data_IF_671359934763
#
_entry.id   IF_671359934763
#
_cell.length_a   1.000
_cell.length_b   1.000
_cell.length_c   1.000
_cell.angle_alpha   90.00
_cell.angle_beta   90.00
_cell.angle_gamma   90.00
#
_symmetry.space_group_name_H-M   'P 1'
#
loop_
_entity.id
_entity.type
_entity.pdbx_description
1 polymer ?
#
# COMPACT_ATOMS: atom_id res chain seq x y z
N UNK A 1 30.66 -13.00 -19.36
CA UNK A 1 30.34 -11.69 -18.34
C UNK A 1 29.78 -12.22 -17.26
N UNK A 2 30.91 -12.19 -16.14
CA UNK A 2 29.78 -12.35 -14.73
C UNK A 2 28.63 -11.46 -14.10
N UNK A 3 27.95 -11.94 -13.77
CA UNK A 3 26.91 -11.27 -13.19
C UNK A 3 27.22 -10.52 -11.81
N UNK A 4 28.05 -9.60 -11.63
CA UNK A 4 28.09 -8.67 -10.64
C UNK A 4 26.86 -9.12 -10.00
N UNK A 5 27.02 -9.18 -8.45
CA UNK A 5 25.89 -9.66 -6.94
C UNK A 5 26.10 -7.99 -6.63
N UNK A 6 25.02 -7.30 -6.71
CA UNK A 6 24.66 -6.43 -5.97
C UNK A 6 24.67 -7.05 -4.67
N UNK A 7 25.44 -6.84 -3.52
CA UNK A 7 25.89 -7.13 -2.75
C UNK A 7 25.05 -5.69 -1.63
N UNK A 8 24.68 -6.15 -0.38
CA UNK A 8 23.94 -4.66 0.51
C UNK A 8 24.92 -3.58 0.68
N UNK A 9 26.12 -3.96 0.76
CA UNK A 9 26.95 -2.56 0.67
C UNK A 9 27.28 -2.02 -0.66
N UNK A 10 27.01 -2.39 -1.70
CA UNK A 10 26.79 -1.84 -2.97
C UNK A 10 25.34 -0.56 -3.29
N UNK A 11 24.41 -1.08 -2.72
CA UNK A 11 23.19 -0.15 -2.72
C UNK A 11 23.61 0.60 -1.45
N UNK A 12 23.96 2.22 -1.90
CA UNK A 12 23.83 3.45 -0.90
C UNK A 12 22.70 4.57 -1.53
N UNK A 13 22.43 5.15 -0.58
CA UNK A 13 21.53 6.41 -0.81
C UNK A 13 21.33 7.06 -2.33
N UNK A 14 22.35 6.79 -3.28
CA UNK A 14 21.67 7.65 -4.37
C UNK A 14 22.32 6.88 -5.35
N UNK A 15 21.59 5.18 -5.44
CA UNK A 15 20.88 4.77 -6.72
C UNK A 15 20.32 4.81 -7.44
N UNK A 16 20.20 5.20 -8.48
CA UNK A 16 19.42 5.67 -9.85
C UNK A 16 19.38 4.67 -10.46
N UNK A 17 18.54 4.42 -11.70
CA UNK A 17 18.38 3.84 -12.76
C UNK A 17 18.50 4.66 -13.78
N UNK A 18 19.32 4.56 -15.19
CA UNK A 18 19.76 5.26 -16.36
C UNK A 18 18.61 4.76 -17.22
N UNK A 19 17.74 5.33 -17.68
CA UNK A 19 16.93 5.07 -18.86
C UNK A 19 17.58 4.72 -20.08
N UNK A 20 16.34 3.77 -20.68
CA UNK A 20 17.62 3.16 -22.17
C UNK A 20 17.92 4.41 -22.89
N UNK A 21 17.59 5.48 -23.07
CA UNK A 21 18.44 6.66 -24.10
C UNK A 21 19.80 7.03 -23.06
N UNK A 22 20.05 6.50 -22.03
CA UNK A 22 21.06 7.41 -21.26
C UNK A 22 21.21 8.73 -20.83
N UNK A 23 20.01 9.43 -21.08
CA UNK A 23 19.83 10.45 -20.55
C UNK A 23 18.98 11.11 -19.36
N UNK A 24 18.22 9.95 -19.18
CA UNK A 24 17.63 10.72 -17.60
C UNK A 24 17.87 9.56 -16.50
N UNK A 25 18.14 9.72 -15.33
CA UNK A 25 18.30 9.17 -14.09
C UNK A 25 16.94 9.20 -13.71
N UNK A 26 16.35 8.02 -12.84
CA UNK A 26 15.45 8.14 -12.15
C UNK A 26 15.98 7.63 -10.74
N UNK A 27 15.83 7.65 -9.35
CA UNK A 27 16.08 6.90 -8.20
C UNK A 27 14.88 5.80 -8.33
N UNK A 28 16.34 4.36 -7.48
CA UNK A 28 15.91 3.07 -7.34
C UNK A 28 14.69 3.18 -6.75
N UNK A 29 15.24 3.82 -5.24
CA UNK A 29 14.14 3.63 -3.86
C UNK A 29 12.99 4.68 -4.51
N UNK A 30 12.98 5.74 -5.04
CA UNK A 30 11.55 6.28 -5.73
C UNK A 30 10.91 5.26 -6.51
N UNK A 31 11.18 4.55 -6.71
CA UNK A 31 10.51 3.48 -7.81
C UNK A 31 9.86 1.99 -7.14
N UNK A 32 10.26 1.95 -5.91
CA UNK A 32 10.04 0.79 -5.18
C UNK A 32 9.29 0.88 -3.94
N UNK A 33 7.86 -0.06 -3.97
CA UNK A 33 6.82 0.23 -2.58
C UNK A 33 7.71 -0.06 -1.38
N UNK A 34 7.09 1.59 -0.50
CA UNK A 34 7.59 1.02 0.89
C UNK A 34 7.02 0.43 2.02
N UNK A 35 5.86 0.15 1.53
CA UNK A 35 4.95 -0.40 2.08
C UNK A 35 3.80 -1.77 1.22
N UNK A 36 3.51 -3.04 1.31
CA UNK A 36 2.44 -3.70 0.82
C UNK A 36 1.73 -4.75 1.48
N UNK A 37 0.39 -4.57 1.59
CA UNK A 37 0.17 -5.29 2.61
C UNK A 37 -1.33 -6.53 2.22
N UNK A 38 -1.38 -7.18 1.65
CA UNK A 38 -2.44 -8.10 1.54
C UNK A 38 -3.29 -8.86 2.82
N UNK A 39 -4.65 -7.98 2.88
CA UNK A 39 -5.32 -7.79 3.69
C UNK A 39 -6.69 -8.97 4.13
N UNK A 40 -7.47 -9.42 5.07
CA UNK A 40 -8.54 -9.90 4.76
C UNK A 40 -9.51 -9.06 5.77
N UNK A 41 -10.51 -8.02 5.05
CA UNK A 41 -11.47 -7.33 5.60
C UNK A 41 -12.84 -8.11 6.19
N UNK A 42 -12.99 -9.17 6.05
CA UNK A 42 -14.08 -10.51 6.19
C UNK A 42 -13.68 -11.07 7.87
N UNK A 43 -15.32 -11.14 8.34
CA UNK A 43 -14.85 -11.91 9.97
C UNK A 43 -13.88 -11.76 10.42
N UNK A 44 -12.96 -12.23 10.69
CA UNK A 44 -11.92 -12.12 11.52
C UNK A 44 -10.87 -10.83 10.97
N UNK A 45 -10.94 -9.56 10.63
CA UNK A 45 -10.28 -8.64 10.29
C UNK A 45 -8.51 -8.86 10.71
N UNK A 46 -7.64 -9.15 9.39
CA UNK A 46 -5.96 -9.32 9.13
C UNK A 46 -4.97 -9.29 8.63
N UNK A 47 -3.99 -9.01 8.56
CA UNK A 47 -2.90 -9.45 7.59
C UNK A 47 -2.76 -10.68 7.21
N UNK A 48 -2.70 -10.73 5.92
CA UNK A 48 -2.15 -12.41 5.21
C UNK A 48 -0.57 -12.39 5.29
N UNK A 49 -0.21 -10.89 4.41
CA UNK A 49 0.93 -11.06 4.25
C UNK A 49 1.33 -9.64 3.73
N UNK A 50 2.32 -9.10 4.24
CA UNK A 50 2.92 -7.50 3.88
C UNK A 50 4.50 -7.08 4.04
N UNK A 51 4.87 -5.81 3.74
CA UNK A 51 5.97 -5.54 4.03
C UNK A 51 5.44 -4.41 4.60
N UNK A 52 6.52 -3.72 5.88
CA UNK A 52 6.61 -3.05 6.30
C UNK A 52 4.92 -2.52 6.88
N UNK A 53 4.40 -3.22 6.91
CA UNK A 53 2.88 -3.19 7.82
C UNK A 53 2.86 -3.63 8.98
N UNK A 54 2.64 -3.67 9.82
CA UNK A 54 2.32 -3.53 11.92
C UNK A 54 0.98 -4.34 11.29
N UNK A 55 0.16 -3.85 11.78
CA UNK A 55 -1.11 -4.14 11.86
C UNK A 55 -2.44 -3.78 10.89
N UNK A 56 -3.16 -4.62 11.14
CA UNK A 56 -4.45 -3.79 10.27
C UNK A 56 -5.49 -3.62 11.26
N UNK A 57 -6.17 -2.53 11.50
CA UNK A 57 -7.11 -1.79 12.64
C UNK A 57 -8.67 -2.42 11.77
N UNK A 58 -9.40 -2.50 12.02
CA UNK A 58 -10.72 -2.63 11.89
C UNK A 58 -11.49 -1.16 12.52
N UNK A 59 -12.50 -0.47 11.79
CA UNK A 59 -12.54 1.38 12.09
C UNK A 59 -14.01 0.88 11.81
N UNK A 60 -14.93 0.08 11.16
CA UNK A 60 -15.75 -0.54 10.99
C UNK A 60 -16.38 -0.94 9.32
N UNK A 61 -17.41 -1.23 9.55
CA UNK A 61 -18.05 -1.96 7.68
C UNK A 61 -16.92 -1.57 6.82
N UNK A 62 -16.23 -1.91 5.76
CA UNK A 62 -15.78 -1.71 4.63
C UNK A 62 -14.59 -0.32 5.13
N UNK A 63 -13.89 0.01 6.55
CA UNK A 63 -13.08 0.66 7.09
C UNK A 63 -11.95 0.23 7.25
N UNK A 64 -11.16 0.30 6.94
CA UNK A 64 -9.61 0.06 7.80
C UNK A 64 -8.10 0.48 7.54
N UNK A 65 -7.73 0.58 8.76
CA UNK A 65 -6.48 1.32 8.64
C UNK A 65 -5.53 0.58 8.69
N UNK A 66 -4.37 0.32 7.75
CA UNK A 66 -3.06 0.25 7.81
C UNK A 66 -1.73 1.17 8.70
N UNK A 67 -1.48 -0.04 9.74
CA UNK A 67 -0.32 0.69 10.81
C UNK A 67 1.13 0.12 10.39
N UNK A 68 1.84 1.22 10.03
CA UNK A 68 3.12 0.82 9.58
C UNK A 68 4.27 0.46 10.55
N UNK A 69 4.96 -0.61 10.09
CA UNK A 69 6.23 -0.76 11.07
C UNK A 69 7.20 -0.34 11.05
N UNK A 70 7.41 0.68 10.20
CA UNK A 70 8.16 1.52 9.94
C UNK A 70 7.34 2.93 9.05
N UNK A 71 7.74 4.22 9.94
CA UNK A 71 6.57 5.46 9.17
C UNK A 71 7.72 5.98 8.22
N UNK A 72 6.66 6.21 7.34
CA UNK A 72 7.11 7.21 6.06
C UNK A 72 7.79 8.77 6.81
N UNK A 73 8.75 9.27 5.65
CA UNK A 73 8.94 10.52 5.94
C UNK A 73 8.15 11.43 6.31
N UNK A 74 7.15 11.70 5.59
CA UNK A 74 5.81 12.92 5.43
C UNK A 74 4.98 11.52 4.61
N UNK A 75 3.44 12.77 4.51
CA UNK A 75 2.10 12.60 4.07
C UNK A 75 2.04 12.91 2.92
N UNK A 76 2.97 12.94 1.94
CA UNK A 76 2.48 13.18 0.50
C UNK A 76 3.25 12.14 -0.57
N UNK A 77 2.83 10.55 0.13
CA UNK A 77 3.07 9.37 -0.58
C UNK A 77 2.01 9.14 -1.51
N UNK A 78 1.81 8.10 -1.94
CA UNK A 78 0.75 7.91 -2.67
C UNK A 78 0.29 6.32 -2.17
N UNK A 79 -0.84 6.04 -2.77
CA UNK A 79 -1.77 4.87 -2.07
C UNK A 79 -2.16 4.30 -3.40
N UNK A 80 -1.89 3.00 -4.16
CA UNK A 80 -2.58 2.36 -4.83
C UNK A 80 -3.45 1.19 -3.89
N UNK A 81 -4.69 0.80 -4.63
CA UNK A 81 -5.31 -0.53 -3.33
C UNK A 81 -6.39 -1.22 -4.72
N UNK A 82 -6.88 -2.37 -4.18
CA UNK A 82 -7.65 -3.43 -4.63
C UNK A 82 -7.92 -4.12 -3.82
N UNK A 83 -9.48 -4.44 -3.68
CA UNK A 83 -10.27 -4.88 -2.56
C UNK A 83 -11.17 -5.96 -3.82
N UNK A 84 -11.56 -7.25 -3.47
CA UNK A 84 -12.13 -8.06 -3.70
C UNK A 84 -13.04 -8.85 -3.08
N UNK A 85 -14.23 -9.36 -3.37
CA UNK A 85 -14.66 -10.31 -2.52
C UNK A 85 -14.87 -11.62 -3.37
N UNK A 86 -14.94 -12.60 -3.14
CA UNK A 86 -14.97 -14.46 -3.53
C UNK A 86 -16.53 -14.74 -4.09
N UNK A 87 -17.32 -14.59 -3.25
CA UNK A 87 -18.80 -15.12 -3.34
C UNK A 87 -19.67 -13.32 -4.15
N UNK A 88 -19.64 -12.60 -4.90
CA UNK A 88 -20.24 -11.58 -5.00
C UNK A 88 -19.47 -10.77 -6.24
N UNK A 89 -21.21 -11.05 -7.36
CA UNK A 89 -20.56 -10.61 -8.56
C UNK A 89 -20.71 -8.86 -9.03
N UNK A 90 -20.83 -8.17 -7.44
CA UNK A 90 -20.55 -6.19 -7.61
C UNK A 90 -19.20 -5.93 -8.41
N UNK A 91 -18.88 -5.67 -8.86
CA UNK A 91 -17.71 -4.16 -9.24
C UNK A 91 -17.59 -3.43 -7.57
N UNK A 92 -16.13 -3.66 -6.84
CA UNK A 92 -15.70 -2.98 -5.60
C UNK A 92 -14.84 -1.72 -6.24
N UNK A 93 -14.81 -0.75 -5.44
CA UNK A 93 -13.99 0.08 -5.16
C UNK A 93 -13.04 0.27 -4.24
N UNK A 94 -12.34 0.55 -4.19
CA UNK A 94 -11.02 1.26 -2.79
C UNK A 94 -10.50 2.18 -3.14
N UNK A 95 -10.93 3.23 -1.93
CA UNK A 95 -10.74 4.60 -1.77
C UNK A 95 -9.14 4.48 -0.86
N UNK A 96 -8.50 5.64 -0.61
CA UNK A 96 -7.44 6.13 0.32
C UNK A 96 -8.18 6.97 0.96
N UNK A 97 -8.70 6.85 2.07
CA UNK A 97 -9.23 7.63 3.36
C UNK A 97 -9.68 6.84 4.66
N UNK A 98 -10.42 6.77 5.49
CA UNK A 98 -11.44 6.16 5.70
C UNK A 98 -13.10 7.03 5.88
N UNK A 99 -13.95 6.92 6.51
CA UNK A 99 -15.40 7.29 7.14
C UNK A 99 -14.99 8.56 7.31
N UNK A 100 -14.38 8.75 8.49
CA UNK A 100 -13.84 9.97 9.10
C UNK A 100 -12.81 10.96 9.38
N UNK A 101 -11.50 10.40 8.33
CA UNK A 101 -10.38 11.16 7.40
C UNK A 101 -10.00 11.13 6.55
N UNK A 102 -9.28 12.02 6.26
CA UNK A 102 -8.08 11.87 4.76
C UNK A 102 -7.80 10.38 4.65
N UNK A 103 -7.50 9.62 5.45
CA UNK A 103 -6.13 8.53 5.96
C UNK A 103 -4.97 8.24 6.01
N UNK A 104 -4.23 9.36 5.58
CA UNK A 104 -2.91 9.65 5.34
C UNK A 104 -2.28 10.40 6.73
N UNK A 105 -1.61 9.28 7.09
CA UNK A 105 -0.52 9.73 8.51
C UNK A 105 1.12 9.06 8.33
N UNK A 106 1.94 9.62 8.80
CA UNK A 106 3.17 9.23 8.26
C UNK A 106 3.42 8.18 9.29
N UNK A 107 2.98 7.52 9.98
CA UNK A 107 2.67 6.03 10.37
C UNK A 107 1.39 5.13 9.89
N UNK A 108 0.49 5.33 9.62
CA UNK A 108 -0.54 4.77 9.14
C UNK A 108 -1.32 5.11 7.81
N UNK A 109 -1.89 4.00 6.88
CA UNK A 109 -2.73 4.79 5.95
C UNK A 109 -4.19 4.18 6.20
N UNK A 110 -5.19 4.95 5.94
CA UNK A 110 -6.63 4.27 5.62
C UNK A 110 -7.18 3.74 4.24
N UNK A 111 -7.93 2.86 4.41
CA UNK A 111 -8.75 2.60 3.05
C UNK A 111 -10.13 1.91 3.81
N UNK A 112 -10.78 2.77 2.60
CA UNK A 112 -12.04 2.32 2.33
C UNK A 112 -12.74 1.44 1.20
N UNK A 113 -13.27 0.43 1.59
CA UNK A 113 -14.01 -0.18 0.39
C UNK A 113 -15.67 -0.02 0.33
N UNK A 114 -15.76 0.14 -0.80
CA UNK A 114 -17.11 0.62 -1.55
C UNK A 114 -17.63 -0.06 -2.30
N UNK A 115 -18.79 -0.54 -2.44
CA UNK A 115 -19.77 -1.31 -3.92
C UNK A 115 -20.09 -0.22 -4.70
N UNK A 116 -19.75 -0.55 -5.62
CA UNK A 116 -20.39 0.39 -6.93
C UNK A 116 -21.21 0.46 -7.34
N UNK A 117 -22.28 -0.17 -6.68
CA UNK A 117 -24.07 -0.30 -7.19
C UNK A 117 -24.69 0.48 -6.33
N UNK A 118 -24.14 1.07 -4.99
CA UNK A 118 -25.36 1.69 -4.11
C UNK A 118 -24.02 2.73 -3.75
N UNK A 119 -22.50 2.67 -3.69
CA UNK A 119 -21.63 3.21 -2.81
C UNK A 119 -21.84 3.32 -1.42
N UNK A 120 -22.32 1.85 -0.71
CA UNK A 120 -22.14 1.45 0.52
C UNK A 120 -20.99 0.69 0.64
N UNK A 121 -20.25 1.04 1.88
CA UNK A 121 -19.21 0.27 2.65
C UNK A 121 -19.43 -1.11 2.86
N UNK A 122 -18.42 -2.23 2.50
CA UNK A 122 -18.52 -3.08 2.55
C UNK A 122 -17.56 -3.95 3.15
N UNK A 123 -17.27 -5.00 3.77
CA UNK A 123 -16.97 -5.92 4.46
C UNK A 123 -15.81 -6.80 2.99
N UNK A 124 -14.46 -6.81 2.79
CA UNK A 124 -13.74 -7.22 1.44
C UNK A 124 -13.28 -8.49 2.13
N UNK A 125 -13.30 -10.00 1.10
CA UNK A 125 -12.49 -10.94 1.43
C UNK A 125 -10.66 -10.47 1.49
N UNK A 126 -10.87 -9.49 0.19
CA UNK A 126 -9.03 -9.01 -0.06
C UNK A 126 -9.21 -8.08 -0.37
N UNK A 127 -8.47 -7.40 0.73
CA UNK A 127 -7.78 -5.76 0.51
C UNK A 127 -6.43 -5.66 0.71
N UNK A 128 -5.95 -5.45 -0.83
CA UNK A 128 -4.57 -5.06 -0.69
C UNK A 128 -4.35 -3.52 -1.18
N UNK A 129 -2.80 -2.88 -0.03
CA UNK A 129 -2.67 -1.95 -0.62
C UNK A 129 -1.01 -1.93 -1.25
N UNK A 130 -0.57 -0.96 -1.77
CA UNK A 130 0.94 -0.49 -1.84
C UNK A 130 1.01 0.95 -1.70
N UNK A 131 2.10 1.64 -1.04
CA UNK A 131 2.33 2.72 -0.81
C UNK A 131 3.85 2.79 -1.26
N UNK A 132 3.89 4.29 -2.37
CA UNK A 132 4.66 4.32 -2.72
C UNK A 132 5.36 6.49 -2.19
N UNK A 133 6.58 6.35 -1.93
CA UNK A 133 7.20 7.81 -1.27
C UNK A 133 8.24 7.33 -0.55
N UNK A 134 8.71 8.38 0.48
CA UNK A 134 10.00 8.44 1.24
C UNK A 134 9.68 7.58 2.19
N UNK A 135 10.20 6.56 3.19
CA UNK A 135 10.65 6.47 5.12
C UNK A 135 11.13 7.28 5.44
N UNK A 136 11.00 7.66 6.89
CA UNK A 136 11.61 8.29 7.54
C UNK A 136 13.02 7.78 7.58
#
# INVERSE_FOLDING_TARGET
VALTQIINAGIGSSNTVTSEGGNVTTSLQQGLAKVWTKGDGSGTVGITDSLNTASMTDEGTGDYTYNFTNSMGNTTYIVQGVATETDKDQPRVVGCGTQQDTGYATGSHGVICLRMDNQNPDDMDVVNSSVFGDLA
#
